data_IF_373722500427
#
_entry.id   IF_373722500427
#
_cell.length_a   1.000
_cell.length_b   1.000
_cell.length_c   1.000
_cell.angle_alpha   90.00
_cell.angle_beta   90.00
_cell.angle_gamma   90.00
#
_symmetry.space_group_name_H-M   'P 1'
#
loop_
_entity.id
_entity.type
_entity.pdbx_description
1 polymer ?
#
# COMPACT_ATOMS: atom_id res chain seq x y z
N UNK A 1 -18.35 -11.74 -3.92
CA UNK A 1 -18.84 -13.19 -4.45
C UNK A 1 -20.17 -13.60 -3.86
N UNK A 2 -19.75 -13.68 -2.11
CA UNK A 2 -21.05 -14.63 -1.05
C UNK A 2 -22.30 -13.34 -1.11
N UNK A 3 -22.25 -12.10 -1.80
CA UNK A 3 -23.50 -10.93 -1.47
C UNK A 3 -23.21 -10.47 0.32
N UNK A 4 -21.90 -10.81 0.69
CA UNK A 4 -22.09 -10.50 2.58
C UNK A 4 -21.78 -8.69 2.10
N UNK A 5 -22.63 -7.69 2.07
CA UNK A 5 -22.34 -6.45 1.81
C UNK A 5 -22.22 -5.58 3.22
N UNK A 6 -22.44 -6.17 4.35
CA UNK A 6 -22.18 -5.73 5.79
C UNK A 6 -20.35 -5.84 5.61
N UNK A 7 -19.76 -7.30 5.90
CA UNK A 7 -18.38 -7.38 6.26
C UNK A 7 -17.76 -6.62 4.70
N UNK A 8 -17.77 -6.93 3.97
CA UNK A 8 -17.55 -5.99 2.71
C UNK A 8 -17.19 -4.48 2.85
N UNK A 9 -18.19 -3.80 3.44
CA UNK A 9 -18.04 -2.42 3.57
C UNK A 9 -17.10 -2.49 4.93
N UNK A 10 -16.99 -3.19 5.96
CA UNK A 10 -16.28 -3.28 6.83
C UNK A 10 -14.81 -3.53 6.74
N UNK A 11 -14.39 -3.91 5.71
CA UNK A 11 -13.30 -4.48 4.96
C UNK A 11 -12.82 -3.19 4.23
N UNK A 12 -13.70 -2.84 3.40
CA UNK A 12 -13.52 -1.57 2.29
C UNK A 12 -12.80 -0.48 3.48
N UNK A 13 -13.53 -0.43 4.09
CA UNK A 13 -12.84 1.00 5.45
C UNK A 13 -11.47 0.79 6.03
N UNK A 14 -11.60 -0.91 6.26
CA UNK A 14 -10.10 -1.31 6.91
C UNK A 14 -8.74 -0.61 5.94
N UNK A 15 -9.00 -1.45 5.10
CA UNK A 15 -8.17 -1.24 3.32
C UNK A 15 -8.30 -0.04 2.88
N UNK A 16 -9.30 1.26 2.93
CA UNK A 16 -9.23 2.22 2.63
C UNK A 16 -7.64 3.19 2.91
N UNK A 17 -7.21 3.36 4.23
CA UNK A 17 -5.82 3.87 4.41
C UNK A 17 -4.92 3.81 3.86
N UNK A 18 -4.82 2.25 3.60
CA UNK A 18 -3.29 1.47 2.74
C UNK A 18 -3.49 2.11 1.10
N UNK A 19 -4.59 1.45 0.45
CA UNK A 19 -5.11 1.84 -0.70
C UNK A 19 -4.78 2.99 -1.16
N UNK A 20 -5.08 4.58 -0.10
CA UNK A 20 -5.33 5.65 -0.36
C UNK A 20 -3.39 6.51 -0.28
N UNK A 21 -2.74 5.14 0.68
CA UNK A 21 -1.09 6.18 1.21
C UNK A 21 -0.44 5.05 -0.41
N UNK A 22 -0.88 4.12 -1.05
CA UNK A 22 -0.25 3.24 -2.17
C UNK A 22 -0.30 4.06 -3.48
N UNK A 23 -1.09 5.00 -3.87
CA UNK A 23 -1.64 5.75 -4.91
C UNK A 23 -1.14 7.10 -4.50
N UNK A 24 -0.53 7.65 -3.77
CA UNK A 24 0.43 8.82 -3.27
C UNK A 24 1.16 9.22 -4.04
N UNK A 25 1.88 7.99 -4.48
CA UNK A 25 3.15 8.81 -5.94
C UNK A 25 2.46 7.59 -7.37
N UNK A 26 2.98 8.11 -8.50
CA UNK A 26 2.88 7.21 -9.36
C UNK A 26 2.67 5.21 -8.97
N UNK A 27 1.96 4.86 -9.57
CA UNK A 27 1.85 3.43 -9.82
C UNK A 27 2.97 3.02 -10.89
N UNK A 28 3.96 2.32 -10.58
CA UNK A 28 4.57 1.50 -9.18
C UNK A 28 5.44 1.26 -7.92
N UNK A 29 5.44 2.62 -8.26
CA UNK A 29 6.74 3.20 -7.47
C UNK A 29 6.42 3.03 -5.65
N UNK A 30 5.07 3.07 -5.05
CA UNK A 30 5.40 3.10 -3.67
C UNK A 30 4.81 1.54 -3.20
N UNK A 31 3.66 0.78 -4.41
CA UNK A 31 4.11 -0.96 -3.91
C UNK A 31 5.25 -1.30 -4.14
N UNK A 32 5.75 -1.27 -5.30
CA UNK A 32 7.14 -1.63 -4.95
C UNK A 32 8.17 -1.46 -3.87
N UNK A 33 7.90 -0.42 -3.30
CA UNK A 33 9.24 0.21 -2.28
C UNK A 33 8.51 -0.45 -0.97
N UNK A 34 7.67 -1.04 -0.68
CA UNK A 34 6.68 -2.09 0.02
C UNK A 34 7.45 -2.87 -0.18
N UNK A 35 6.88 -3.67 -0.96
CA UNK A 35 7.39 -5.39 -1.26
C UNK A 35 9.22 -5.58 -1.65
N UNK A 36 9.46 -4.60 -1.93
CA UNK A 36 10.98 -4.24 -1.74
C UNK A 36 11.41 -4.49 -0.32
N UNK A 37 10.65 -3.49 0.41
CA UNK A 37 11.07 -3.35 2.68
C UNK A 37 10.66 -4.92 3.17
N UNK A 38 9.74 -5.90 2.03
CA UNK A 38 9.45 -6.76 2.61
C UNK A 38 10.40 -8.12 2.25
N UNK A 39 11.48 -7.94 1.48
CA UNK A 39 12.01 -8.49 0.84
C UNK A 39 11.27 -9.45 -0.35
N UNK A 40 10.68 -9.14 -0.69
CA UNK A 40 9.63 -9.85 -1.76
C UNK A 40 10.23 -9.50 -3.26
N UNK A 41 10.42 -8.23 -3.73
CA UNK A 41 10.96 -7.88 -5.32
C UNK A 41 12.13 -6.98 -4.44
N UNK A 42 12.95 -6.60 -6.16
CA UNK A 42 13.98 -5.65 -5.99
C UNK A 42 13.39 -3.94 -5.74
N UNK A 43 14.00 -2.89 -4.81
CA UNK A 43 13.38 -1.53 -4.85
C UNK A 43 13.40 -0.80 -6.30
N UNK A 44 14.23 -0.92 -7.05
CA UNK A 44 14.36 -0.10 -8.08
C UNK A 44 13.28 0.22 -9.33
N UNK A 45 12.45 1.52 -9.68
CA UNK A 45 11.76 1.24 -10.53
C UNK A 45 12.64 1.68 -11.94
N UNK A 46 11.80 1.31 -12.68
CA UNK A 46 12.05 1.67 -14.61
C UNK A 46 11.59 3.20 -15.04
N UNK A 47 12.50 3.57 -15.51
CA UNK A 47 12.32 4.85 -16.10
C UNK A 47 10.72 4.53 -17.13
N UNK A 48 9.96 5.96 -17.63
CA UNK A 48 10.35 7.47 -16.39
C UNK A 48 9.90 7.56 -15.51
N UNK A 49 9.28 6.30 -13.89
CA UNK A 49 9.73 6.71 -13.03
C UNK A 49 10.43 6.90 -12.43
N UNK A 50 10.56 7.90 -11.25
CA UNK A 50 11.58 7.82 -10.50
C UNK A 50 11.09 7.35 -8.70
N UNK A 51 12.16 7.53 -8.07
CA UNK A 51 11.95 6.58 -6.32
C UNK A 51 10.94 7.72 -5.85
N UNK A 52 10.10 6.87 -5.29
CA UNK A 52 8.78 7.87 -4.13
C UNK A 52 10.02 8.58 -3.53
N UNK A 53 8.63 9.72 -3.27
CA UNK A 53 8.94 10.52 -1.62
C UNK A 53 9.00 9.78 -0.20
N UNK A 54 9.97 9.72 0.33
CA UNK A 54 10.41 9.12 1.73
C UNK A 54 9.04 8.77 2.75
N UNK A 55 8.66 10.14 2.43
CA UNK A 55 7.38 10.70 3.46
C UNK A 55 5.80 9.39 3.01
N UNK A 56 5.79 9.44 1.91
CA UNK A 56 4.94 8.46 1.09
C UNK A 56 5.37 6.73 1.28
N UNK A 57 6.68 6.71 0.98
CA UNK A 57 6.99 5.38 1.90
C UNK A 57 6.71 4.92 3.05
N UNK A 58 7.46 5.98 4.16
CA UNK A 58 7.00 5.71 5.37
C UNK A 58 5.01 5.69 5.60
N UNK A 59 4.40 6.49 5.04
CA UNK A 59 3.22 6.41 5.08
C UNK A 59 2.46 4.96 4.87
N UNK A 60 3.07 4.64 3.61
CA UNK A 60 2.08 3.01 3.32
C UNK A 60 2.96 2.08 4.06
N UNK A 61 4.16 2.60 4.69
CA UNK A 61 4.62 1.13 5.80
C UNK A 61 4.04 1.09 7.29
N UNK A 62 3.38 2.53 7.86
CA UNK A 62 2.88 2.70 8.73
C UNK A 62 1.46 1.82 8.43
N UNK A 63 0.65 2.19 7.11
CA UNK A 63 -0.57 1.67 7.00
C UNK A 63 -0.73 0.36 6.84
N UNK A 64 0.18 -0.73 6.36
CA UNK A 64 0.36 -1.87 6.19
C UNK A 64 0.26 -2.37 7.66
N UNK A 65 1.67 -1.57 8.36
CA UNK A 65 1.40 -2.58 9.88
C UNK A 65 0.41 -2.19 11.21
N UNK A 66 -0.33 -1.32 10.07
CA UNK A 66 -2.24 -1.21 11.26
C UNK A 66 -3.06 -2.07 10.46
N UNK A 67 -2.81 -2.31 9.64
CA UNK A 67 -3.59 -3.84 9.04
C UNK A 67 -3.32 -4.99 9.34
N UNK A 68 -2.34 -5.51 9.63
CA UNK A 68 -1.50 -6.81 10.33
C UNK A 68 -1.57 -6.84 11.69
N UNK A 69 -1.69 -5.60 12.32
CA UNK A 69 -2.12 -5.80 13.66
C UNK A 69 -3.29 -5.74 14.18
N UNK A 70 -4.54 -5.84 13.33
CA UNK A 70 -6.09 -5.78 13.54
C UNK A 70 -6.38 -4.40 14.28
N UNK A 71 -7.49 -3.89 14.27
CA UNK A 71 -7.94 -3.31 15.55
C UNK A 71 -7.91 -3.79 16.91
#
# INVERSE_FOLDING_TARGET
RQGQLPLARALQHQLAPLTRSLFAEPNPVLIKAELARQGLVQAPVRPPFVAGRLEAAHAVATQMRALATGP
#
